data_IF_728416718267
#
_entry.id   IF_728416718267
#
_cell.length_a   1.000
_cell.length_b   1.000
_cell.length_c   1.000
_cell.angle_alpha   90.00
_cell.angle_beta   90.00
_cell.angle_gamma   90.00
#
_symmetry.space_group_name_H-M   'P 1'
#
loop_
_entity.id
_entity.type
_entity.pdbx_description
1 polymer ?
#
# COMPACT_ATOMS: atom_id res chain seq x y z
N UNK A 1 -55.25 -13.14 9.49
CA UNK A 1 -55.47 -11.38 10.14
C UNK A 1 -53.87 -11.89 10.37
N UNK A 2 -53.97 -12.68 11.25
CA UNK A 2 -52.24 -13.39 12.44
C UNK A 2 -51.33 -13.93 11.35
N UNK A 3 -51.22 -14.76 10.33
CA UNK A 3 -50.82 -15.19 9.43
C UNK A 3 -49.72 -13.34 8.44
N UNK A 4 -50.47 -12.88 8.43
CA UNK A 4 -50.36 -11.51 7.70
C UNK A 4 -49.04 -11.26 8.31
N UNK A 5 -49.74 -10.61 9.57
CA UNK A 5 -48.95 -10.21 10.65
C UNK A 5 -47.54 -10.46 10.81
N UNK A 6 -47.23 -12.08 11.02
CA UNK A 6 -46.22 -12.83 11.07
C UNK A 6 -45.40 -12.83 10.08
N UNK A 7 -45.91 -12.33 8.54
CA UNK A 7 -44.93 -12.46 7.36
C UNK A 7 -44.47 -10.87 7.17
N UNK A 8 -45.05 -10.47 7.81
CA UNK A 8 -44.75 -8.65 7.97
C UNK A 8 -43.47 -8.57 8.74
N UNK A 9 -43.71 -9.27 10.29
CA UNK A 9 -42.51 -9.29 10.87
C UNK A 9 -41.08 -9.70 10.60
N UNK A 10 -41.39 -10.76 9.64
CA UNK A 10 -39.84 -11.57 9.01
C UNK A 10 -39.46 -10.80 7.82
N UNK A 11 -40.17 -9.95 7.46
CA UNK A 11 -40.16 -9.01 6.65
C UNK A 11 -39.14 -7.94 6.98
N UNK A 12 -39.51 -7.33 8.19
CA UNK A 12 -38.97 -6.29 8.89
C UNK A 12 -37.70 -6.66 9.46
N UNK A 13 -37.59 -7.66 10.02
CA UNK A 13 -36.75 -8.27 10.18
C UNK A 13 -35.31 -7.94 9.23
N UNK A 14 -35.36 -8.51 8.32
CA UNK A 14 -34.49 -9.08 7.49
C UNK A 14 -34.08 -7.46 6.67
N UNK A 15 -35.27 -6.25 6.68
CA UNK A 15 -34.11 -5.31 6.50
C UNK A 15 -33.20 -4.26 7.25
N UNK A 16 -33.10 -5.37 8.66
CA UNK A 16 -32.12 -4.77 9.34
C UNK A 16 -30.61 -6.09 9.95
N UNK A 17 -30.53 -6.47 8.74
CA UNK A 17 -29.40 -6.62 8.54
C UNK A 17 -28.33 -5.87 8.77
N UNK A 18 -27.24 -5.64 9.55
CA UNK A 18 -26.43 -4.48 9.44
C UNK A 18 -25.49 -4.93 8.47
N UNK A 19 -25.52 -3.87 7.62
CA UNK A 19 -24.36 -4.14 6.42
C UNK A 19 -23.21 -4.08 7.26
N UNK A 20 -22.43 -4.69 7.40
CA UNK A 20 -21.13 -4.84 7.98
C UNK A 20 -19.86 -4.37 6.92
N UNK A 21 -20.11 -2.45 7.27
CA UNK A 21 -19.37 -2.25 6.31
C UNK A 21 -17.94 -2.15 7.19
N UNK A 22 -16.92 -3.53 6.10
CA UNK A 22 -15.59 -3.42 6.72
C UNK A 22 -14.57 -1.96 6.38
N UNK A 23 -14.70 -1.21 7.14
CA UNK A 23 -13.87 -0.14 6.57
C UNK A 23 -12.38 -0.74 6.82
N UNK A 24 -11.89 -0.34 5.94
CA UNK A 24 -10.25 -1.54 5.08
C UNK A 24 -9.53 -0.26 5.17
N UNK A 25 -8.95 0.32 6.44
CA UNK A 25 -7.67 1.81 6.53
C UNK A 25 -6.80 0.72 5.68
N UNK A 26 -6.37 1.70 4.86
CA UNK A 26 -5.07 1.76 3.99
C UNK A 26 -3.78 1.68 4.82
N UNK A 27 -3.32 0.33 4.53
CA UNK A 27 -2.08 -0.18 5.73
C UNK A 27 -1.05 -0.75 4.85
N UNK A 28 0.22 -0.50 4.93
CA UNK A 28 1.47 -1.46 4.68
C UNK A 28 2.18 -1.79 5.85
N UNK A 29 2.16 -3.22 5.48
CA UNK A 29 2.80 -4.38 6.80
C UNK A 29 3.86 -5.11 5.82
N UNK A 30 4.94 -5.68 6.77
CA UNK A 30 5.73 -6.91 6.66
C UNK A 30 7.16 -6.71 5.55
N UNK A 31 7.46 -5.01 5.32
CA UNK A 31 8.39 -4.56 5.12
C UNK A 31 9.53 -5.65 4.91
N UNK A 32 10.02 -6.30 4.31
CA UNK A 32 11.29 -6.83 4.26
C UNK A 32 12.12 -6.84 3.15
N UNK A 33 14.04 -6.89 3.31
CA UNK A 33 14.73 -6.30 2.22
C UNK A 33 15.63 -7.61 2.17
N UNK A 34 16.17 -8.25 0.88
CA UNK A 34 17.06 -8.66 0.66
C UNK A 34 17.69 -7.91 0.09
N UNK A 35 19.77 -7.96 -0.21
CA UNK A 35 20.25 -7.41 -0.92
C UNK A 35 21.89 -8.04 -1.49
N UNK A 36 21.69 -8.12 -2.76
CA UNK A 36 23.21 -8.73 -2.96
C UNK A 36 24.00 -7.68 -3.62
N UNK A 37 23.89 -6.42 -3.24
CA UNK A 37 25.23 -5.51 -3.16
C UNK A 37 25.47 -4.32 -4.29
N UNK A 38 24.41 -5.30 -5.68
CA UNK A 38 23.76 -4.34 -6.94
C UNK A 38 22.43 -4.06 -7.07
N UNK A 39 21.47 -5.12 -7.08
CA UNK A 39 19.87 -5.12 -6.66
C UNK A 39 19.44 -5.15 -4.88
N UNK A 40 18.47 -4.39 -4.81
CA UNK A 40 17.64 -4.50 -3.58
C UNK A 40 16.30 -5.08 -4.07
N UNK A 41 15.69 -6.15 -3.49
CA UNK A 41 14.61 -6.49 -3.53
C UNK A 41 13.64 -6.63 -2.16
N UNK A 42 12.94 -5.40 -2.41
CA UNK A 42 11.59 -5.28 -0.89
C UNK A 42 10.49 -5.73 -1.14
N UNK A 43 10.30 -6.97 -0.40
CA UNK A 43 9.09 -7.10 -0.12
C UNK A 43 7.89 -6.51 0.69
N UNK A 44 6.62 -6.66 0.56
CA UNK A 44 5.37 -6.03 1.49
C UNK A 44 4.01 -6.48 1.12
N UNK A 45 3.17 -6.37 2.18
CA UNK A 45 1.62 -6.20 2.43
C UNK A 45 0.99 -4.62 2.12
N UNK A 46 0.23 -4.82 1.32
CA UNK A 46 -0.21 -3.64 0.87
C UNK A 46 -2.15 -4.22 1.20
N UNK A 47 -2.70 -3.68 2.33
CA UNK A 47 -3.79 -3.32 3.03
C UNK A 47 -4.74 -2.31 2.23
N UNK A 48 -6.05 -2.13 1.97
CA UNK A 48 -6.93 -1.65 1.60
C UNK A 48 -7.84 -2.21 0.87
N UNK A 49 -8.81 -1.25 0.30
CA UNK A 49 -9.99 -1.33 -0.59
C UNK A 49 -9.84 -2.04 -1.93
N UNK A 50 -9.54 -3.29 -1.65
CA UNK A 50 -9.43 -4.28 -3.38
C UNK A 50 -9.96 -3.26 -4.37
N UNK A 51 -10.77 -2.64 -4.50
CA UNK A 51 -11.62 -2.49 -5.74
C UNK A 51 -10.46 -1.12 -6.28
N UNK A 52 -10.13 -0.29 -5.64
CA UNK A 52 -9.14 0.56 -5.59
C UNK A 52 -7.45 0.60 -5.97
N UNK A 53 -6.58 1.78 -6.30
CA UNK A 53 -5.56 1.52 -6.91
C UNK A 53 -4.89 2.67 -5.47
N UNK A 54 -3.54 2.27 -5.73
CA UNK A 54 -2.86 2.74 -4.82
C UNK A 54 -1.60 3.89 -5.54
N UNK A 55 -0.72 5.07 -5.18
CA UNK A 55 0.54 5.09 -5.68
C UNK A 55 1.05 4.80 -4.14
N UNK A 56 2.09 3.91 -4.87
CA UNK A 56 3.29 3.32 -3.73
C UNK A 56 4.58 4.13 -4.20
N UNK A 57 4.87 4.57 -3.05
CA UNK A 57 6.69 5.08 -2.86
C UNK A 57 7.32 4.51 -2.09
N UNK A 58 8.54 4.50 -2.04
CA UNK A 58 10.17 3.54 -1.85
C UNK A 58 10.73 4.88 -1.26
N UNK A 59 11.06 4.76 -0.06
CA UNK A 59 12.35 6.02 0.47
C UNK A 59 13.26 5.07 1.28
N UNK A 60 14.17 5.76 1.68
CA UNK A 60 15.57 4.72 2.51
C UNK A 60 15.97 6.17 3.91
N UNK A 61 15.83 5.57 4.52
CA UNK A 61 16.60 6.37 5.55
C UNK A 61 18.08 5.60 5.76
N UNK A 62 18.81 6.74 6.08
CA UNK A 62 20.29 6.26 6.60
C UNK A 62 20.85 6.86 8.32
N UNK A 63 19.90 6.86 8.46
CA UNK A 63 19.68 7.55 10.05
C UNK A 63 18.92 6.59 10.89
N UNK A 64 18.67 5.41 11.01
CA UNK A 64 17.83 4.53 11.69
C UNK A 64 16.40 5.06 11.83
N UNK A 65 15.91 5.55 10.71
CA UNK A 65 14.60 5.98 10.69
C UNK A 65 13.96 7.00 11.06
N UNK A 66 14.81 8.04 11.36
CA UNK A 66 14.76 9.42 11.64
C UNK A 66 14.06 10.31 10.70
N UNK A 67 15.08 9.92 9.75
CA UNK A 67 14.45 10.74 8.30
C UNK A 67 14.45 9.81 7.07
N UNK A 68 13.84 9.87 6.04
CA UNK A 68 13.99 9.36 4.81
C UNK A 68 13.89 10.52 3.70
N UNK A 69 15.19 10.79 3.14
CA UNK A 69 15.87 11.69 2.84
C UNK A 69 16.41 11.05 1.10
N UNK A 70 16.10 9.66 1.20
CA UNK A 70 16.97 8.99 0.11
C UNK A 70 15.80 8.74 -0.79
N UNK A 71 16.01 8.66 -2.10
CA UNK A 71 14.70 8.45 -3.04
C UNK A 71 14.99 7.45 -4.44
N UNK A 72 15.27 6.04 -3.80
CA UNK A 72 15.22 5.31 -4.92
C UNK A 72 14.43 5.90 -6.64
N UNK A 73 15.66 5.60 -7.65
CA UNK A 73 15.29 6.62 -8.51
C UNK A 73 15.43 5.24 -9.76
N UNK A 74 15.61 3.97 -9.68
CA UNK A 74 15.86 3.27 -10.68
C UNK A 74 15.23 1.83 -9.95
N UNK A 75 13.81 1.94 -9.74
CA UNK A 75 12.72 1.36 -9.02
C UNK A 75 11.75 0.45 -10.42
N UNK A 76 11.52 -0.62 -10.02
CA UNK A 76 10.65 -1.80 -10.60
C UNK A 76 9.63 -2.38 -9.87
N UNK A 77 8.86 -3.08 -10.03
CA UNK A 77 7.85 -3.72 -9.76
C UNK A 77 6.27 -3.69 -9.35
N UNK A 78 6.15 -3.80 -8.26
CA UNK A 78 4.84 -3.30 -7.29
C UNK A 78 5.63 -1.56 -7.16
N UNK A 79 5.58 -0.80 -7.69
CA UNK A 79 5.79 0.41 -7.13
C UNK A 79 5.18 1.74 -8.19
N UNK A 80 4.96 3.03 -8.01
CA UNK A 80 4.20 3.68 -8.58
C UNK A 80 2.80 3.92 -8.39
N UNK A 81 2.16 4.37 -9.38
CA UNK A 81 0.73 5.31 -9.37
C UNK A 81 0.17 3.42 -9.98
N UNK A 82 -1.28 3.22 -9.53
CA UNK A 82 -1.81 1.98 -9.69
C UNK A 82 -1.66 0.35 -9.03
N UNK A 83 -1.11 0.21 -7.94
CA UNK A 83 -0.87 -0.99 -7.84
C UNK A 83 -1.88 -1.27 -6.57
N UNK A 84 -2.36 -2.43 -6.80
CA UNK A 84 -3.76 -2.78 -6.11
C UNK A 84 -3.47 -3.58 -4.61
N UNK A 85 -4.38 -3.66 -3.71
CA UNK A 85 -4.09 -4.26 -1.98
C UNK A 85 -3.93 -5.72 -2.95
N UNK A 86 -2.95 -6.33 -1.71
CA UNK A 86 -2.60 -7.79 -1.75
C UNK A 86 -1.52 -8.17 -0.79
N UNK A 87 -0.95 -9.37 -0.80
CA UNK A 87 0.51 -9.56 0.02
C UNK A 87 1.73 -10.21 -0.87
N UNK A 88 2.60 -10.03 -0.50
CA UNK A 88 3.91 -10.80 -0.58
C UNK A 88 4.38 -10.11 -2.14
N UNK A 89 4.01 -8.67 -2.28
CA UNK A 89 4.33 -7.38 -3.36
C UNK A 89 5.68 -6.98 -3.43
N UNK A 90 6.33 -6.79 -4.58
CA UNK A 90 7.76 -6.96 -4.68
C UNK A 90 8.16 -5.57 -5.31
N UNK A 91 9.09 -4.89 -4.79
CA UNK A 91 9.84 -3.59 -5.18
C UNK A 91 11.30 -4.42 -5.53
N UNK A 92 12.04 -4.06 -6.59
CA UNK A 92 13.22 -4.04 -7.11
C UNK A 92 14.12 -3.15 -7.48
N UNK A 93 14.99 -2.35 -6.85
CA UNK A 93 15.31 -1.43 -6.73
C UNK A 93 17.41 -1.33 -7.31
N UNK A 94 17.72 -1.01 -8.38
CA UNK A 94 18.78 -0.91 -8.78
C UNK A 94 19.98 -0.24 -8.26
N UNK A 95 20.28 -0.68 -6.96
CA UNK A 95 21.06 0.42 -5.85
C UNK A 95 22.40 0.74 -6.58
N UNK A 96 23.02 -0.17 -7.45
CA UNK A 96 24.34 0.10 -8.37
C UNK A 96 24.32 0.86 -9.35
N UNK A 97 22.82 1.36 -10.13
CA UNK A 97 22.64 2.39 -11.19
C UNK A 97 22.31 3.42 -10.28
N UNK A 98 21.59 4.10 -9.04
CA UNK A 98 21.42 5.40 -8.31
C UNK A 98 22.72 5.54 -7.49
N UNK A 99 23.71 4.39 -7.18
CA UNK A 99 24.71 4.72 -6.27
C UNK A 99 25.74 3.44 -6.96
N UNK A 100 26.65 4.08 -7.67
CA UNK A 100 27.89 3.14 -8.21
C UNK A 100 29.02 2.71 -7.12
N UNK A 101 29.14 3.81 -6.77
CA UNK A 101 30.39 3.95 -5.43
C UNK A 101 29.49 3.13 -4.17
N UNK A 102 28.33 2.77 -4.43
CA UNK A 102 27.06 1.97 -3.19
C UNK A 102 26.89 2.64 -2.20
N UNK A 103 26.57 2.47 -0.48
CA UNK A 103 25.91 3.43 0.25
C UNK A 103 26.97 3.08 1.46
N UNK A 104 27.08 3.94 1.99
CA UNK A 104 27.89 3.99 3.37
C UNK A 104 27.41 3.86 4.73
N UNK A 105 27.29 3.00 5.29
CA UNK A 105 26.29 2.86 6.64
C UNK A 105 25.96 1.31 6.91
N UNK A 106 25.49 1.24 7.99
CA UNK A 106 24.87 -0.11 8.10
C UNK A 106 23.57 0.24 9.07
N UNK A 107 22.74 1.56 9.20
CA UNK A 107 21.29 1.76 9.99
C UNK A 107 20.59 2.11 9.08
N UNK A 108 20.41 1.12 7.72
CA UNK A 108 19.12 1.76 6.83
C UNK A 108 17.97 1.14 6.79
N UNK A 109 16.95 2.10 6.98
CA UNK A 109 15.85 1.55 7.10
C UNK A 109 14.88 1.93 5.92
N UNK A 110 14.26 0.91 5.50
CA UNK A 110 13.01 1.30 4.11
C UNK A 110 11.87 2.06 4.59
N UNK A 111 11.30 2.89 4.08
CA UNK A 111 9.81 3.03 4.19
C UNK A 111 9.05 2.97 2.62
N UNK A 112 8.32 1.83 2.76
CA UNK A 112 7.13 2.04 1.98
C UNK A 112 6.02 2.73 1.96
N UNK A 113 5.35 3.91 1.64
CA UNK A 113 4.33 4.57 1.76
C UNK A 113 3.04 4.17 0.66
N UNK A 114 2.06 4.07 1.26
CA UNK A 114 1.08 3.82 0.22
C UNK A 114 0.15 5.44 0.92
N UNK A 115 -0.17 5.93 -0.57
CA UNK A 115 -1.38 6.78 -0.60
C UNK A 115 -2.35 6.54 -1.83
N UNK A 116 -3.78 7.25 -1.53
CA UNK A 116 -4.77 7.39 -2.58
C UNK A 116 -4.34 8.27 -3.58
N UNK A 117 -4.81 7.86 -4.53
CA UNK A 117 -4.66 8.60 -6.02
C UNK A 117 -6.05 9.24 -5.93
N UNK A 118 -6.14 10.64 -5.35
CA UNK A 118 -7.42 11.44 -5.46
C UNK A 118 -7.36 11.84 -6.98
N UNK A 119 -8.72 11.64 -7.53
CA UNK A 119 -8.70 12.02 -9.14
C UNK A 119 -8.90 13.83 -8.63
N UNK A 120 -7.67 14.66 -8.85
CA UNK A 120 -7.74 15.94 -9.04
C UNK A 120 -8.94 16.51 -10.59
N UNK A 121 -10.11 16.54 -10.37
CA UNK A 121 -10.51 17.53 -11.54
C UNK A 121 -9.97 18.61 -11.88
N UNK A 122 -9.28 18.68 -12.81
CA UNK A 122 -8.97 19.83 -13.52
C UNK A 122 -9.81 20.75 -13.80
N UNK A 123 -10.12 21.52 -13.75
CA UNK A 123 -11.31 22.25 -14.47
C UNK A 123 -10.23 23.55 -15.41
N UNK A 124 -10.73 23.28 -16.28
CA UNK A 124 -9.79 24.63 -17.53
C UNK A 124 -11.36 25.56 -17.84
N UNK A 125 -10.52 26.28 -17.23
CA UNK A 125 -11.04 28.23 -17.25
C UNK A 125 -11.46 28.88 -18.75
#
# INVERSE_FOLDING_TARGET
MQLMRAILLLYFTYLFFPQISLSQSLEVKNVQFESDGKTVKIKYDLYGDVNKKYKIVLKLSDDNGFSYTIHPKTVTGDIGKSVKPGESKVIFWNLKEDFPAGLDGDNYVFAVEAEWLQQVQVFYI
#
